data_IF_750430199935
#
_entry.id   IF_750430199935
#
_cell.length_a   1.000
_cell.length_b   1.000
_cell.length_c   1.000
_cell.angle_alpha   90.00
_cell.angle_beta   90.00
_cell.angle_gamma   90.00
#
_symmetry.space_group_name_H-M   'P 1'
#
loop_
_entity.id
_entity.type
_entity.pdbx_description
1 polymer ?
#
# COMPACT_ATOMS: atom_id res chain seq x y z
N UNK A 1 -10.87 23.59 0.56
CA UNK A 1 -10.59 22.78 2.08
C UNK A 1 -12.50 22.08 1.98
N UNK A 2 -11.92 20.53 1.56
CA UNK A 2 -13.12 20.03 1.63
C UNK A 2 -13.08 19.51 3.64
N UNK A 3 -14.27 19.80 3.67
CA UNK A 3 -14.50 19.59 5.29
C UNK A 3 -15.27 18.26 5.47
N UNK A 4 -14.47 17.39 6.68
CA UNK A 4 -14.58 16.62 7.11
C UNK A 4 -16.56 16.44 7.01
N UNK A 5 -16.89 14.96 6.56
CA UNK A 5 -18.74 14.83 6.27
C UNK A 5 -18.73 14.85 8.69
N UNK A 6 -19.53 15.09 8.98
CA UNK A 6 -19.65 15.14 10.40
C UNK A 6 -20.66 13.43 10.44
N UNK A 7 -19.87 12.79 11.68
CA UNK A 7 -19.75 10.86 11.86
C UNK A 7 -19.28 10.39 10.74
N UNK A 8 -18.13 11.27 10.21
CA UNK A 8 -16.99 10.50 9.77
C UNK A 8 -16.01 9.72 10.95
N UNK A 9 -15.34 8.46 10.27
CA UNK A 9 -14.62 7.54 11.09
C UNK A 9 -13.01 8.54 11.32
N UNK A 10 -13.14 8.95 9.84
CA UNK A 10 -11.72 10.12 9.93
C UNK A 10 -12.09 11.07 9.65
N UNK A 11 -11.18 12.15 9.95
CA UNK A 11 -11.23 13.78 9.42
C UNK A 11 -9.54 13.65 8.56
N UNK A 12 -10.21 15.08 7.87
CA UNK A 12 -8.89 15.42 7.03
C UNK A 12 -7.57 15.94 8.22
N UNK A 13 -7.92 16.69 9.52
CA UNK A 13 -6.86 17.16 9.85
C UNK A 13 -5.93 15.69 10.82
N UNK A 14 -6.86 14.65 10.98
CA UNK A 14 -6.21 13.43 11.35
C UNK A 14 -4.69 12.82 10.28
N UNK A 15 -5.37 12.75 9.03
CA UNK A 15 -4.81 12.17 7.96
C UNK A 15 -3.66 13.75 7.64
N UNK A 16 -3.89 14.88 7.47
CA UNK A 16 -3.11 15.71 7.27
C UNK A 16 -1.57 16.21 8.35
N UNK A 17 -2.30 15.41 9.75
CA UNK A 17 -1.14 15.80 10.93
C UNK A 17 -0.21 14.54 10.35
N UNK A 18 -0.36 13.15 9.48
CA UNK A 18 0.33 12.52 9.63
C UNK A 18 0.94 12.50 8.80
N UNK A 19 0.85 13.91 7.32
CA UNK A 19 1.49 13.28 5.79
C UNK A 19 2.92 13.48 5.93
N UNK A 20 3.53 13.20 5.10
CA UNK A 20 4.95 13.33 5.25
C UNK A 20 5.55 13.30 3.18
N UNK A 21 6.41 13.82 3.07
CA UNK A 21 6.51 13.86 1.34
C UNK A 21 7.23 12.82 1.09
N UNK A 22 7.99 11.78 1.77
CA UNK A 22 8.61 10.42 1.71
C UNK A 22 8.80 9.65 2.40
N UNK A 23 9.19 8.07 2.12
CA UNK A 23 8.68 7.07 2.62
C UNK A 23 9.89 7.03 3.94
N UNK A 24 10.41 6.76 5.00
CA UNK A 24 11.41 6.59 6.17
C UNK A 24 12.05 5.39 5.28
N UNK A 25 13.31 5.19 5.65
CA UNK A 25 14.21 4.18 5.31
C UNK A 25 13.84 2.99 5.89
N UNK A 26 13.44 2.96 7.59
CA UNK A 26 13.29 2.41 8.96
C UNK A 26 12.12 1.63 8.06
N UNK A 27 10.91 1.75 7.10
CA UNK A 27 10.01 1.30 7.01
C UNK A 27 10.23 -0.22 5.67
N UNK A 28 10.48 -1.06 6.49
CA UNK A 28 10.83 -2.16 5.29
C UNK A 28 9.82 -3.29 5.02
N UNK A 29 8.82 -3.18 5.98
CA UNK A 29 7.82 -4.36 6.01
C UNK A 29 7.08 -3.38 4.78
N UNK A 30 6.37 -4.01 4.03
CA UNK A 30 5.61 -3.78 2.86
C UNK A 30 4.50 -4.78 2.51
N UNK A 31 3.02 -4.28 1.85
CA UNK A 31 2.08 -4.83 2.29
C UNK A 31 1.46 -4.65 0.92
N UNK A 32 0.17 -5.29 0.28
CA UNK A 32 -1.18 -4.58 -0.33
C UNK A 32 -1.87 -4.83 -0.30
N UNK A 33 -3.09 -3.97 0.50
CA UNK A 33 -4.41 -4.41 0.91
C UNK A 33 -5.01 -4.42 -0.45
N UNK A 34 -6.03 -5.57 -0.50
CA UNK A 34 -6.73 -5.44 -2.05
C UNK A 34 -8.33 -6.07 -1.08
N UNK A 35 -9.21 -5.12 -1.83
CA UNK A 35 -10.43 -5.57 -1.46
C UNK A 35 -11.20 -5.37 -2.93
N UNK A 36 -11.37 -6.74 -3.54
CA UNK A 36 -12.08 -6.71 -5.16
C UNK A 36 -13.64 -6.63 -5.08
N UNK A 37 -14.11 -5.99 -5.75
CA UNK A 37 -15.34 -6.41 -6.15
C UNK A 37 -15.51 -7.25 -6.67
N UNK A 38 -16.62 -7.93 -6.41
CA UNK A 38 -17.26 -9.13 -6.71
C UNK A 38 -18.18 -9.43 -7.46
N UNK A 39 -18.57 -8.57 -7.73
CA UNK A 39 -19.72 -7.90 -8.45
C UNK A 39 -19.19 -7.41 -10.32
N UNK A 40 -19.94 -8.49 -11.28
CA UNK A 40 -20.14 -8.08 -12.60
C UNK A 40 -20.39 -7.19 -12.83
N UNK A 41 -20.72 -6.03 -12.25
CA UNK A 41 -20.72 -4.63 -12.61
C UNK A 41 -19.21 -3.76 -12.84
N UNK A 42 -19.30 -3.44 -13.88
CA UNK A 42 -17.95 -2.56 -14.15
C UNK A 42 -17.88 -1.47 -13.82
N UNK A 43 -18.53 -0.67 -13.24
CA UNK A 43 -18.51 0.18 -12.40
C UNK A 43 -18.01 0.02 -10.66
N UNK A 44 -17.94 -1.54 -10.31
CA UNK A 44 -17.13 -1.76 -9.13
C UNK A 44 -15.94 -1.40 -8.85
N UNK A 45 -15.18 -1.00 -8.18
CA UNK A 45 -13.65 -0.55 -7.91
C UNK A 45 -13.07 -1.88 -7.76
N UNK A 46 -12.11 -2.06 -7.83
CA UNK A 46 -11.28 -3.37 -6.86
C UNK A 46 -10.32 -1.96 -6.02
N UNK A 47 -10.33 -1.95 -4.97
CA UNK A 47 -9.40 -0.98 -3.62
C UNK A 47 -8.23 -1.66 -3.50
N UNK A 48 -7.25 -0.97 -4.00
CA UNK A 48 -5.76 -1.52 -4.26
C UNK A 48 -4.68 -0.65 -3.65
N UNK A 49 -4.45 -0.83 -2.09
CA UNK A 49 -3.90 0.54 -1.39
C UNK A 49 -2.36 -0.44 -1.27
N UNK A 50 -1.29 0.31 -1.23
CA UNK A 50 0.16 -0.29 -0.82
C UNK A 50 0.34 0.67 0.08
N UNK A 51 0.73 -0.22 1.24
CA UNK A 51 1.49 0.46 2.63
C UNK A 51 2.74 -0.32 2.77
N UNK A 52 3.55 0.51 4.09
CA UNK A 52 4.86 0.46 4.60
C UNK A 52 4.44 0.58 5.73
N UNK A 53 5.35 -0.16 6.98
CA UNK A 53 5.65 -0.12 8.52
C UNK A 53 6.85 -0.61 8.29
N UNK A 54 7.35 0.31 9.75
CA UNK A 54 8.65 -0.47 10.63
C UNK A 54 8.08 -1.93 11.35
N UNK A 55 9.54 -2.20 11.33
CA UNK A 55 9.65 -3.86 11.83
C UNK A 55 9.83 -3.84 13.09
N UNK A 56 9.09 -3.37 14.37
CA UNK A 56 9.33 -3.12 15.67
C UNK A 56 8.47 -4.50 16.10
N UNK A 57 9.02 -5.15 17.29
CA UNK A 57 7.86 -6.69 17.18
C UNK A 57 6.84 -6.17 18.11
N UNK A 58 6.80 -5.29 19.16
CA UNK A 58 5.39 -4.55 19.34
C UNK A 58 4.96 -3.88 18.78
N UNK A 59 4.05 -4.28 18.47
CA UNK A 59 2.92 -3.58 17.44
C UNK A 59 2.16 -2.61 17.82
N UNK A 60 2.18 -1.88 18.88
CA UNK A 60 1.95 -0.37 19.03
C UNK A 60 2.92 0.52 19.03
N UNK A 61 4.12 -0.06 19.21
CA UNK A 61 5.44 0.87 18.64
C UNK A 61 5.56 1.05 17.36
N UNK A 62 5.00 0.63 16.10
CA UNK A 62 5.25 0.50 14.78
C UNK A 62 4.66 1.44 14.47
N UNK A 63 5.26 2.72 13.25
CA UNK A 63 4.59 3.37 12.40
C UNK A 63 4.20 2.92 11.05
N UNK A 64 3.39 3.18 10.72
CA UNK A 64 3.10 2.82 8.95
C UNK A 64 2.97 3.95 8.10
N UNK A 65 2.81 3.22 6.63
CA UNK A 65 2.86 4.97 6.01
C UNK A 65 1.90 4.01 4.69
N UNK A 66 0.85 5.36 4.02
CA UNK A 66 0.41 4.68 2.92
C UNK A 66 0.80 5.00 1.79
N UNK A 67 1.61 5.02 0.92
CA UNK A 67 2.28 5.07 -0.43
C UNK A 67 1.98 5.30 -1.41
N UNK A 68 0.64 4.52 -1.79
CA UNK A 68 -0.06 4.28 -3.15
C UNK A 68 -1.39 3.75 -2.92
N UNK A 69 -2.25 4.41 -3.72
CA UNK A 69 -3.22 4.03 -4.29
C UNK A 69 -3.10 4.00 -5.72
N UNK A 70 -3.81 2.52 -5.93
CA UNK A 70 -3.58 1.95 -7.38
C UNK A 70 -5.29 1.43 -7.67
N UNK A 71 -5.84 1.48 -7.16
CA UNK A 71 -7.33 1.30 -7.09
C UNK A 71 -7.73 1.28 -8.55
N UNK A 72 -8.44 0.27 -9.17
CA UNK A 72 -9.01 0.39 -10.40
C UNK A 72 -10.49 0.18 -11.02
N UNK A 73 -11.07 0.57 -11.73
CA UNK A 73 -12.66 -0.32 -12.26
C UNK A 73 -11.90 -1.11 -13.45
N UNK A 74 -12.67 -2.47 -13.22
CA UNK A 74 -12.15 -3.79 -14.00
C UNK A 74 -12.15 -4.90 -13.70
N UNK A 75 -12.51 -5.89 -14.72
CA UNK A 75 -12.76 -7.11 -14.86
C UNK A 75 -11.63 -7.88 -13.73
N UNK A 76 -11.95 -9.10 -13.00
CA UNK A 76 -11.00 -9.84 -12.34
C UNK A 76 -9.53 -10.23 -12.99
N UNK A 77 -9.55 -10.06 -14.42
CA UNK A 77 -8.13 -9.72 -15.09
C UNK A 77 -7.58 -8.40 -15.03
N UNK A 78 -8.33 -7.60 -14.99
CA UNK A 78 -7.84 -5.64 -14.99
C UNK A 78 -6.86 -5.77 -13.66
N UNK A 79 -8.32 -5.97 -12.69
CA UNK A 79 -7.55 -5.49 -11.29
C UNK A 79 -6.46 -6.72 -10.54
N UNK A 80 -6.29 -7.96 -11.03
CA UNK A 80 -5.58 -9.05 -10.60
C UNK A 80 -4.26 -8.21 -11.33
N UNK A 81 -4.00 -7.81 -12.79
CA UNK A 81 -2.76 -7.86 -13.39
C UNK A 81 -2.35 -6.39 -12.90
N UNK A 82 -3.42 -5.50 -12.38
CA UNK A 82 -2.70 -4.33 -11.56
C UNK A 82 -2.16 -4.49 -10.14
N UNK A 83 -2.39 -5.50 -9.64
CA UNK A 83 -1.91 -6.40 -7.91
C UNK A 83 -0.87 -6.93 -8.43
N UNK A 84 -1.04 -7.63 -9.45
CA UNK A 84 0.86 -8.41 -9.80
C UNK A 84 2.05 -6.74 -10.05
N UNK A 85 1.03 -6.42 -10.60
CA UNK A 85 2.15 -4.57 -11.26
C UNK A 85 2.48 -4.32 -10.19
N UNK A 86 1.80 -4.09 -8.91
CA UNK A 86 2.24 -3.79 -7.72
C UNK A 86 2.95 -4.08 -6.66
N UNK A 87 2.68 -5.68 -6.91
CA UNK A 87 3.58 -6.99 -5.96
C UNK A 87 4.94 -6.64 -6.50
N UNK A 88 5.36 -6.85 -7.69
CA UNK A 88 6.23 -6.83 -8.49
C UNK A 88 7.03 -5.56 -7.93
N UNK A 89 6.30 -3.91 -8.51
CA UNK A 89 6.72 -2.66 -7.91
C UNK A 89 7.41 -2.29 -6.51
N UNK A 90 6.59 -2.77 -5.43
CA UNK A 90 6.91 -3.24 -4.37
C UNK A 90 7.53 -3.84 -3.60
N UNK A 91 7.92 -5.01 -4.26
CA UNK A 91 8.74 -6.23 -3.59
C UNK A 91 7.40 -6.91 -2.34
N UNK A 92 6.12 -6.83 -2.39
CA UNK A 92 5.35 -6.67 -1.16
C UNK A 92 4.18 -7.93 -1.80
N UNK A 93 3.90 -8.74 -0.43
CA UNK A 93 2.97 -9.66 -0.37
C UNK A 93 1.38 -8.96 -0.42
N UNK A 94 0.19 -9.44 -0.66
CA UNK A 94 -1.11 -9.31 -0.75
C UNK A 94 -1.67 -9.86 0.59
N UNK A 95 -2.92 -9.07 0.79
CA UNK A 95 -3.56 -9.19 2.10
C UNK A 95 -4.89 -9.11 1.33
N UNK A 96 -6.14 -9.64 1.35
CA UNK A 96 -7.33 -9.78 0.54
C UNK A 96 -7.88 -10.49 1.47
N UNK A 97 -9.53 -9.78 1.85
CA UNK A 97 -10.24 -10.50 2.38
C UNK A 97 -10.92 -11.61 1.34
N UNK A 98 -11.30 -12.83 2.39
CA UNK A 98 -11.75 -13.63 1.36
C UNK A 98 -13.10 -13.87 1.77
N UNK A 99 -14.56 -13.52 1.71
CA UNK A 99 -15.91 -14.05 1.97
C UNK A 99 -16.13 -14.84 1.41
N UNK A 100 -16.96 -15.11 0.51
CA UNK A 100 -17.91 -15.95 0.05
C UNK A 100 -17.14 -15.44 -1.27
N UNK A 101 -16.34 -16.55 -1.38
CA UNK A 101 -15.38 -16.19 -3.08
C UNK A 101 -14.03 -16.03 -3.04
N UNK A 102 -13.31 -16.32 -1.79
CA UNK A 102 -11.63 -16.28 -1.47
C UNK A 102 -11.23 -16.76 -2.39
N UNK A 103 -11.20 -17.78 -2.83
CA UNK A 103 -10.51 -18.43 -3.81
C UNK A 103 -10.39 -17.91 -4.72
N UNK A 104 -11.48 -16.87 -5.39
CA UNK A 104 -11.45 -16.22 -6.62
C UNK A 104 -10.21 -15.29 -6.83
N UNK A 105 -9.54 -14.43 -5.90
CA UNK A 105 -8.70 -13.24 -5.44
C UNK A 105 -7.40 -14.31 -6.19
N UNK A 106 -7.33 -15.26 -4.95
CA UNK A 106 -5.99 -15.86 -5.00
C UNK A 106 -5.58 -16.49 -6.23
N UNK A 107 -7.04 -17.02 -6.85
CA UNK A 107 -6.64 -17.95 -8.66
C UNK A 107 -6.27 -17.04 -8.90
N UNK A 108 -7.20 -15.63 -9.39
CA UNK A 108 -7.00 -14.51 -10.07
C UNK A 108 -5.64 -13.87 -10.40
N UNK A 109 -5.00 -13.76 -9.24
CA UNK A 109 -3.61 -13.54 -8.90
C UNK A 109 -2.54 -14.87 -9.43
N UNK A 110 -2.89 -15.81 -8.73
CA UNK A 110 -1.91 -16.51 -9.09
C UNK A 110 -1.74 -17.20 -11.13
N UNK A 111 -2.97 -16.94 -11.31
CA UNK A 111 -3.40 -16.87 -12.70
C UNK A 111 -2.02 -16.66 -13.29
N UNK A 112 -1.89 -15.03 -13.02
CA UNK A 112 -0.72 -14.43 -13.90
C UNK A 112 0.66 -14.34 -13.26
N UNK A 113 1.06 -14.63 -11.81
CA UNK A 113 1.91 -14.63 -11.14
C UNK A 113 2.03 -15.54 -9.94
N UNK A 114 1.88 -16.94 -9.67
CA UNK A 114 2.17 -17.83 -8.62
C UNK A 114 3.24 -17.22 -7.74
N UNK A 115 3.99 -16.23 -8.26
CA UNK A 115 5.11 -16.48 -6.99
C UNK A 115 4.40 -15.02 -6.08
N UNK A 116 3.51 -14.59 -6.35
CA UNK A 116 3.13 -13.01 -5.50
C UNK A 116 2.02 -13.96 -4.28
N UNK A 117 2.48 -13.52 -3.37
CA UNK A 117 2.40 -14.71 -1.98
C UNK A 117 1.14 -13.89 -1.41
N UNK A 118 -0.33 -13.93 -1.64
CA UNK A 118 -1.46 -13.67 -0.85
C UNK A 118 -1.61 -14.63 0.33
N UNK A 119 -1.89 -13.36 1.56
CA UNK A 119 -2.66 -13.44 2.65
C UNK A 119 -4.45 -13.16 2.79
N UNK A 120 -4.71 -14.57 3.02
CA UNK A 120 -6.22 -14.22 2.53
C UNK A 120 -7.25 -14.06 4.54
N UNK A 121 -7.27 -13.09 4.70
CA UNK A 121 -8.09 -12.62 5.59
C UNK A 121 -9.63 -12.65 6.20
N UNK A 122 -9.90 -13.70 6.76
CA UNK A 122 -11.21 -13.88 6.89
C UNK A 122 -11.74 -13.25 8.31
N UNK A 123 -12.96 -12.08 7.92
CA UNK A 123 -13.53 -10.98 8.68
C UNK A 123 -14.73 -11.74 9.08
N UNK A 124 -14.66 -11.66 10.61
CA UNK A 124 -15.91 -12.00 11.29
C UNK A 124 -16.39 -10.88 11.91
N UNK A 125 -16.29 -10.08 11.96
CA UNK A 125 -16.74 -9.14 12.50
C UNK A 125 -17.37 -7.47 11.20
N UNK A 126 -18.26 -6.90 11.13
CA UNK A 126 -18.41 -5.89 10.69
C UNK A 126 -17.45 -4.82 10.43
N UNK A 127 -17.73 -4.05 9.21
CA UNK A 127 -16.69 -3.33 8.40
C UNK A 127 -16.44 -1.93 9.24
N UNK A 128 -17.38 -1.28 10.47
CA UNK A 128 -16.99 -0.24 11.18
C UNK A 128 -15.98 -1.09 12.42
N UNK A 129 -16.24 -2.49 13.31
CA UNK A 129 -15.26 -2.45 13.98
C UNK A 129 -13.76 -3.24 13.64
N UNK A 130 -13.75 -3.06 12.21
CA UNK A 130 -12.38 -3.62 11.93
C UNK A 130 -11.74 -2.31 11.06
N UNK A 131 -12.39 -1.46 11.05
CA UNK A 131 -12.03 0.50 10.68
C UNK A 131 -11.38 0.73 12.50
N UNK A 132 -12.11 0.77 13.38
CA UNK A 132 -12.04 1.59 14.53
C UNK A 132 -10.49 1.46 14.90
N UNK A 133 -10.17 0.52 14.76
CA UNK A 133 -8.19 -0.27 15.69
C UNK A 133 -7.28 0.67 14.50
N UNK A 134 -7.85 1.06 13.15
CA UNK A 134 -7.17 1.72 12.34
C UNK A 134 -7.32 3.16 12.35
N UNK A 135 -8.35 3.50 12.52
CA UNK A 135 -8.54 5.13 13.03
C UNK A 135 -8.02 5.45 14.51
N UNK A 136 -7.82 4.49 15.15
CA UNK A 136 -7.18 4.77 16.92
C UNK A 136 -5.59 5.14 16.32
N UNK A 137 -5.20 4.07 15.69
CA UNK A 137 -3.59 4.44 14.95
C UNK A 137 -3.72 5.65 14.30
N UNK A 138 -4.76 6.12 13.80
CA UNK A 138 -4.05 7.56 12.96
C UNK A 138 -4.28 8.56 13.94
N UNK A 139 -5.24 8.19 15.18
CA UNK A 139 -5.31 9.58 16.38
C UNK A 139 -4.24 9.38 17.36
N UNK A 140 -3.14 8.06 17.23
CA UNK A 140 -1.86 8.03 17.80
C UNK A 140 -1.02 8.57 17.12
N UNK A 141 -1.09 9.43 16.03
CA UNK A 141 -0.32 9.63 15.03
C UNK A 141 0.74 8.19 14.46
N UNK A 142 0.21 6.86 14.52
CA UNK A 142 1.04 6.15 14.16
C UNK A 142 0.75 5.91 12.37
N UNK A 143 -0.05 6.19 12.13
CA UNK A 143 -0.51 6.38 10.35
C UNK A 143 0.03 7.71 9.77
N UNK A 144 0.70 7.34 8.37
CA UNK A 144 1.14 8.55 7.94
C UNK A 144 1.17 8.08 6.40
N UNK A 145 0.46 9.50 5.70
CA UNK A 145 0.19 9.57 4.51
C UNK A 145 1.56 10.02 3.37
N UNK A 146 2.03 9.32 2.36
CA UNK A 146 2.97 10.18 1.55
C UNK A 146 2.70 10.49 0.80
N UNK A 147 3.08 12.12 0.48
CA UNK A 147 1.89 12.92 -0.85
C UNK A 147 0.26 12.62 0.03
N UNK A 148 -0.16 13.48 -1.38
CA UNK A 148 -1.43 13.47 -1.56
C UNK A 148 -2.21 12.19 -2.20
N UNK A 149 -3.06 11.47 -1.47
CA UNK A 149 -3.87 10.21 -1.95
C UNK A 149 -5.53 10.49 -2.61
N UNK A 150 -5.59 11.43 -2.93
CA UNK A 150 -6.81 12.28 -2.94
C UNK A 150 -8.08 11.64 -2.94
N UNK A 151 -7.99 10.46 -3.98
CA UNK A 151 -9.37 9.86 -3.86
C UNK A 151 -9.60 8.71 -2.99
N UNK A 152 -8.86 8.57 -2.11
CA UNK A 152 -8.59 7.43 -1.00
C UNK A 152 -9.05 8.49 0.14
N UNK A 153 -8.44 9.55 0.36
CA UNK A 153 -8.57 10.47 1.47
C UNK A 153 -9.85 10.98 1.62
N UNK A 154 -10.25 11.41 -0.03
CA UNK A 154 -11.77 11.90 0.20
C UNK A 154 -13.36 10.73 0.30
N UNK A 155 -12.75 9.91 0.12
CA UNK A 155 -13.65 8.54 0.81
C UNK A 155 -13.24 8.33 2.07
N UNK A 156 -12.05 8.30 2.89
CA UNK A 156 -12.08 8.16 3.91
C UNK A 156 -12.50 9.40 4.90
N UNK A 157 -12.67 10.75 4.62
CA UNK A 157 -13.36 11.80 5.00
C UNK A 157 -14.74 11.85 4.80
N UNK A 158 -15.67 10.73 4.17
CA UNK A 158 -16.61 10.99 3.31
C UNK A 158 -17.76 9.73 4.19
N UNK A 159 -16.98 9.17 4.47
CA UNK A 159 -17.63 7.51 4.99
C UNK A 159 -18.20 7.83 6.36
N UNK A 160 -19.07 7.52 6.64
CA UNK A 160 -19.95 7.16 7.79
C UNK A 160 -20.48 6.12 7.96
N UNK A 161 -20.28 4.95 8.94
CA UNK A 161 -20.86 3.65 9.50
C UNK A 161 -21.72 3.90 9.66
N UNK A 162 -22.66 2.72 8.62
CA UNK A 162 -24.06 2.80 8.93
C UNK A 162 -24.84 3.36 7.74
N UNK A 163 -24.02 4.25 7.37
CA UNK A 163 -24.51 5.25 5.89
C UNK A 163 -23.71 4.50 4.61
N UNK A 164 -24.96 3.90 3.78
CA UNK A 164 -24.66 2.72 2.77
C UNK A 164 -23.40 2.02 2.40
N UNK A 165 -22.75 1.72 1.74
CA UNK A 165 -21.77 0.24 1.32
C UNK A 165 -20.49 1.38 1.51
N UNK A 166 -19.19 0.52 2.31
CA UNK A 166 -18.48 1.02 2.86
C UNK A 166 -17.44 0.99 1.27
N UNK A 167 -16.25 2.34 1.12
CA UNK A 167 -16.20 2.52 -0.17
C UNK A 167 -14.40 1.62 0.01
N UNK A 168 -14.45 0.42 -1.30
CA UNK A 168 -13.56 -0.86 -1.66
C UNK A 168 -12.22 -0.05 -1.40
N UNK A 169 -11.23 1.51 -1.59
CA UNK A 169 -9.86 2.24 -1.14
C UNK A 169 -10.14 2.09 0.55
N UNK A 170 -11.28 2.23 1.21
CA UNK A 170 -10.74 2.46 2.71
C UNK A 170 -11.09 0.87 3.46
N UNK A 171 -11.40 -0.06 2.66
CA UNK A 171 -11.78 -1.40 2.71
C UNK A 171 -9.94 -1.95 2.53
N UNK A 172 -9.55 -1.75 1.48
CA UNK A 172 -8.41 -2.37 0.89
C UNK A 172 -7.19 -1.45 2.34
N UNK A 173 -7.19 -0.32 2.66
CA UNK A 173 -6.38 0.21 3.47
C UNK A 173 -6.87 -0.16 5.04
N UNK A 174 -7.94 -0.46 5.39
CA UNK A 174 -8.06 -1.09 6.59
C UNK A 174 -7.14 -2.88 6.72
N UNK A 175 -7.49 -3.16 5.52
CA UNK A 175 -6.89 -5.05 5.37
C UNK A 175 -5.48 -5.04 5.73
N UNK A 176 -4.62 -3.85 4.82
CA UNK A 176 -3.16 -3.47 4.84
C UNK A 176 -3.24 -2.85 6.18
N UNK A 177 -3.55 -1.80 6.86
CA UNK A 177 -3.10 -1.60 8.11
C UNK A 177 -3.34 -2.33 9.43
N UNK A 178 -4.48 -3.34 9.41
CA UNK A 178 -4.92 -4.55 9.97
C UNK A 178 -3.22 -5.51 10.21
N UNK A 179 -2.82 -6.09 8.88
CA UNK A 179 -2.41 -6.69 8.65
C UNK A 179 -0.36 -6.22 9.07
N UNK A 180 -0.55 -4.77 9.01
CA UNK A 180 1.12 -3.82 9.22
C UNK A 180 1.07 -4.05 11.15
N UNK A 181 -0.32 -3.62 11.69
CA UNK A 181 -0.23 -3.21 13.11
C UNK A 181 -1.03 -3.34 14.02
N UNK A 182 -1.75 -4.18 13.76
CA UNK A 182 -3.01 -4.84 14.74
C UNK A 182 -2.94 -6.75 14.83
N UNK A 183 -2.88 -7.02 13.93
CA UNK A 183 -3.14 -8.64 13.27
C UNK A 183 -2.29 -8.85 12.20
N UNK A 184 -1.37 -9.52 12.39
CA UNK A 184 -0.46 -9.81 10.99
C UNK A 184 -0.95 -11.18 10.78
N UNK A 185 -1.30 -11.60 9.38
CA UNK A 185 -1.34 -12.68 9.48
C UNK A 185 -0.03 -13.95 9.58
N UNK A 186 -0.81 -15.17 9.83
CA UNK A 186 0.66 -16.28 9.87
C UNK A 186 1.17 -15.95 8.81
N UNK A 187 2.39 -16.28 9.39
CA UNK A 187 3.79 -16.42 8.50
C UNK A 187 4.07 -14.91 8.20
N UNK A 188 3.35 -13.77 8.08
CA UNK A 188 3.61 -12.53 7.19
C UNK A 188 5.21 -11.85 8.15
N UNK A 189 6.05 -11.88 7.40
CA UNK A 189 6.96 -11.68 7.71
C UNK A 189 7.40 -10.05 7.15
N UNK A 190 6.43 -9.85 6.00
CA UNK A 190 6.35 -8.53 5.54
C UNK A 190 7.14 -8.60 4.36
N UNK A 191 7.40 -8.18 3.61
CA UNK A 191 8.21 -8.08 1.70
C UNK A 191 9.20 -7.19 2.51
N UNK A 192 10.80 -7.33 3.26
CA UNK A 192 11.40 -7.08 3.25
C UNK A 192 12.30 -6.91 1.98
N UNK A 193 12.55 -5.93 1.31
CA UNK A 193 13.33 -5.82 0.39
C UNK A 193 14.78 -6.11 0.93
N UNK A 194 14.74 -7.10 0.25
CA UNK A 194 16.47 -7.61 0.18
C UNK A 194 17.19 -6.40 -0.88
N UNK A 195 17.44 -5.20 -0.51
CA UNK A 195 18.00 -4.13 -1.00
C UNK A 195 19.25 -4.70 -2.13
N UNK A 196 18.48 -5.34 -3.33
CA UNK A 196 19.10 -5.22 -4.38
C UNK A 196 19.04 -3.79 -5.06
N UNK A 197 19.59 -2.97 -5.00
CA UNK A 197 19.47 -1.78 -5.78
C UNK A 197 19.29 -2.33 -7.63
N UNK A 198 18.75 -1.88 -8.11
CA UNK A 198 18.85 -1.77 -9.37
C UNK A 198 20.33 -1.19 -10.04
N UNK A 199 20.56 -2.46 -9.80
CA UNK A 199 22.77 -1.63 -10.82
C UNK A 199 22.21 -1.02 -11.70
N UNK A 200 22.81 0.48 -11.41
CA UNK A 200 22.74 1.62 -12.41
C UNK A 200 23.24 0.74 -13.75
N UNK A 201 22.14 0.47 -14.63
CA UNK A 201 22.50 0.05 -16.57
C UNK A 201 23.58 1.16 -16.38
N UNK A 202 24.62 0.46 -16.79
CA UNK A 202 25.45 1.07 -17.23
C UNK A 202 25.45 1.34 -18.75
N UNK A 203 25.23 2.38 -19.49
CA UNK A 203 25.05 2.06 -21.01
C UNK A 203 26.18 2.05 -21.64
N UNK A 204 25.96 1.33 -22.03
CA UNK A 204 27.23 0.92 -22.80
C UNK A 204 27.26 2.06 -24.04
N UNK A 205 28.43 2.64 -24.21
CA UNK A 205 28.59 3.49 -25.35
C UNK A 205 29.55 5.13 -25.05
N UNK A 206 29.42 5.64 -23.77
CA UNK A 206 29.89 6.92 -23.70
C UNK A 206 31.42 6.32 -23.17
N UNK A 207 32.05 6.68 -23.85
CA UNK A 207 33.87 6.81 -24.03
C UNK A 207 33.62 8.09 -23.40
N UNK A 208 34.72 8.06 -21.97
CA UNK A 208 35.22 9.60 -21.57
C UNK A 208 36.20 9.66 -22.63
N UNK A 209 36.58 10.78 -23.06
CA UNK A 209 38.14 10.78 -23.88
C UNK A 209 38.52 11.92 -23.18
N UNK A 210 39.22 12.01 -22.20
CA UNK A 210 40.33 12.62 -22.06
C UNK A 210 41.13 12.39 -21.40
N UNK A 211 42.29 12.74 -22.17
CA UNK A 211 43.67 12.40 -22.45
C UNK A 211 44.17 13.19 -22.33
N UNK A 212 44.49 14.65 -21.41
CA UNK A 212 45.09 15.55 -21.47
C UNK A 212 46.27 15.57 -20.91
N UNK A 213 47.84 14.98 -21.47
CA UNK A 213 49.35 14.61 -20.75
C UNK A 213 49.51 16.31 -20.56
N UNK A 214 49.44 17.32 -19.59
CA UNK A 214 50.59 18.27 -19.51
C UNK A 214 51.52 17.70 -19.19
N UNK A 215 52.65 18.08 -20.34
CA UNK A 215 53.96 18.25 -20.12
C UNK A 215 54.31 19.60 -18.96
N UNK A 216 55.39 19.03 -18.79
CA UNK A 216 55.93 20.11 -17.58
C UNK A 216 57.30 20.54 -17.73
N UNK A 217 57.40 21.66 -18.42
CA UNK A 217 58.84 22.39 -18.66
C UNK A 217 59.32 22.98 -17.83
N UNK A 218 60.72 22.57 -16.94
CA UNK A 218 61.24 23.21 -16.30
C UNK A 218 62.49 23.56 -17.23
N UNK A 219 63.15 25.01 -16.48
CA UNK A 219 63.91 26.04 -17.16
C UNK A 219 64.97 25.45 -16.55
N UNK A 220 66.52 25.74 -17.34
CA UNK A 220 67.74 25.39 -16.53
C UNK A 220 68.01 26.77 -15.87
#
# INVERSE_FOLDING_TARGET
MLDSIEGALWTIEMIEAGREKVMPAQAPLRVIGVDPSVAENPRDECGIVVCASTADRDLYKRHAWVLEDATIHGSPEVWANKVVAMARKWGAPVVAEVNQGGALVTNAINAIDPTVKVFEVHSKHGKQLRAEPVVLAYEQHRIHHVGYLAELEDQMSAWVPGEGKSPDRVDALVHAMTALLIKPPQGFIGGRLTAKSPAARRIPGVRNGNSGGARVFRPR
#
